data_IF_021043246610
#
_entry.id   IF_021043246610
#
_cell.length_a   1.000
_cell.length_b   1.000
_cell.length_c   1.000
_cell.angle_alpha   90.00
_cell.angle_beta   90.00
_cell.angle_gamma   90.00
#
_symmetry.space_group_name_H-M   'P 1'
#
loop_
_entity.id
_entity.type
_entity.pdbx_description
1 polymer ?
#
# COMPACT_ATOMS: atom_id res chain seq x y z
N UNK A 1 8.00 -6.64 15.48
CA UNK A 1 7.50 -6.30 14.04
C UNK A 1 7.55 -4.85 15.04
N UNK A 2 8.53 -4.24 13.62
CA UNK A 2 8.60 -2.46 13.84
C UNK A 2 7.37 -2.58 13.26
N UNK A 3 6.84 -1.52 13.53
CA UNK A 3 5.37 -1.14 13.09
C UNK A 3 5.57 -0.09 12.13
N UNK A 4 5.53 -1.00 10.70
CA UNK A 4 5.70 -0.21 9.54
C UNK A 4 4.41 0.49 8.41
N UNK A 5 3.58 1.01 9.75
CA UNK A 5 2.88 1.89 9.05
C UNK A 5 2.69 3.00 8.62
N UNK A 6 2.31 3.10 6.92
CA UNK A 6 3.12 4.55 6.83
C UNK A 6 2.31 5.90 7.51
N UNK A 7 2.91 6.70 7.65
CA UNK A 7 2.86 8.14 8.34
C UNK A 7 3.31 8.86 6.95
N UNK A 8 2.74 10.08 7.65
CA UNK A 8 2.90 11.38 6.61
C UNK A 8 4.23 11.70 6.25
N UNK A 9 5.85 11.49 7.35
CA UNK A 9 6.87 11.27 6.95
C UNK A 9 7.39 10.00 6.27
N UNK A 10 7.10 9.13 6.49
CA UNK A 10 7.14 7.74 5.92
C UNK A 10 5.81 7.77 5.12
N UNK A 11 5.57 8.20 3.64
CA UNK A 11 4.41 8.04 3.02
C UNK A 11 4.56 6.55 2.00
N UNK A 12 3.29 6.06 2.01
CA UNK A 12 3.88 4.63 1.42
C UNK A 12 1.96 3.77 1.55
N UNK A 13 2.37 2.33 0.82
CA UNK A 13 1.56 1.48 1.11
C UNK A 13 1.46 0.71 2.12
N UNK A 14 1.21 0.38 2.91
CA UNK A 14 0.87 -1.13 4.29
C UNK A 14 0.15 -1.55 3.84
N UNK A 15 0.28 -3.61 4.27
CA UNK A 15 -0.45 -4.04 4.34
C UNK A 15 -0.02 -5.37 5.50
N UNK A 16 -0.72 -5.80 6.46
CA UNK A 16 -0.57 -6.51 7.22
C UNK A 16 -1.57 -7.49 7.26
N UNK A 17 -1.35 -8.52 7.74
CA UNK A 17 -2.46 -10.17 7.98
C UNK A 17 -2.00 -10.97 9.04
N UNK A 18 -2.15 -10.25 10.10
CA UNK A 18 -1.55 -11.20 11.22
C UNK A 18 -1.94 -12.46 11.27
N UNK A 19 -3.02 -13.56 10.75
CA UNK A 19 -2.67 -14.86 10.48
C UNK A 19 -3.83 -15.35 9.30
N UNK A 20 -3.68 -16.05 8.27
CA UNK A 20 -4.76 -16.50 7.46
C UNK A 20 -6.28 -15.98 7.58
N UNK A 21 -6.87 -16.66 8.93
CA UNK A 21 -8.06 -16.42 9.36
C UNK A 21 -8.50 -15.36 9.57
N UNK A 22 -7.47 -14.09 9.74
CA UNK A 22 -8.16 -12.98 10.56
C UNK A 22 -8.18 -12.16 9.05
N UNK A 23 -8.88 -10.92 8.80
CA UNK A 23 -8.92 -10.55 8.07
C UNK A 23 -7.85 -9.14 7.77
N UNK A 24 -7.12 -8.96 6.27
CA UNK A 24 -6.14 -8.45 6.48
C UNK A 24 -6.42 -6.55 6.56
N UNK A 25 -5.47 -6.16 6.56
CA UNK A 25 -5.24 -4.53 6.95
C UNK A 25 -4.26 -3.71 6.18
N UNK A 26 -5.09 -3.19 5.60
CA UNK A 26 -4.42 -1.71 4.35
C UNK A 26 -4.39 -0.22 5.17
N UNK A 27 -3.25 0.03 4.68
CA UNK A 27 -3.51 1.66 5.14
C UNK A 27 -2.42 2.71 3.81
N UNK A 28 -2.77 3.21 3.00
CA UNK A 28 -1.95 4.24 2.02
C UNK A 28 -2.39 5.68 2.52
N UNK A 29 -0.93 6.30 2.27
CA UNK A 29 -0.66 7.54 2.36
C UNK A 29 -0.23 8.03 1.35
N UNK A 30 -0.43 9.01 0.09
CA UNK A 30 0.36 9.12 -1.01
C UNK A 30 1.06 11.31 -0.47
N UNK A 31 2.12 11.24 -1.20
CA UNK A 31 2.43 12.37 -1.41
C UNK A 31 1.83 13.55 -1.51
N UNK A 32 0.55 13.54 -2.09
CA UNK A 32 -0.89 14.60 -2.68
C UNK A 32 -1.04 14.80 -1.45
N UNK A 33 -1.26 14.05 -0.03
CA UNK A 33 -1.77 14.55 1.25
C UNK A 33 -3.20 13.72 0.95
N UNK A 34 -3.60 12.72 0.21
CA UNK A 34 -4.87 11.88 0.03
C UNK A 34 -4.07 10.40 1.48
N UNK A 35 -4.79 10.23 1.68
CA UNK A 35 -5.52 8.61 3.22
C UNK A 35 -6.02 8.00 2.30
N UNK A 36 -5.84 6.61 2.46
CA UNK A 36 -7.14 5.49 2.58
C UNK A 36 -6.76 4.64 3.45
N UNK A 37 -7.82 3.53 3.81
CA UNK A 37 -7.33 2.81 5.15
C UNK A 37 -8.48 1.27 4.19
N UNK A 38 -8.02 0.15 4.66
CA UNK A 38 -9.16 -1.05 4.16
C UNK A 38 -9.02 -2.41 4.82
N UNK A 39 -9.87 -3.02 5.14
CA UNK A 39 -10.03 -3.84 5.85
C UNK A 39 -10.73 -5.15 5.42
N UNK A 40 -10.47 -6.28 5.55
CA UNK A 40 -10.44 -7.36 4.47
C UNK A 40 -9.75 -7.54 3.34
N UNK A 41 -9.50 -9.10 3.15
CA UNK A 41 -8.69 -9.15 1.56
C UNK A 41 -9.12 -8.48 0.64
N UNK A 42 -10.18 -8.37 0.09
CA UNK A 42 -10.79 -8.05 -1.58
C UNK A 42 -10.31 -6.33 -1.28
N UNK A 43 -10.89 -6.13 -0.27
CA UNK A 43 -11.19 -4.01 0.44
C UNK A 43 -9.95 -3.99 0.11
N UNK A 44 -8.71 -4.92 1.07
CA UNK A 44 -7.03 -4.48 1.02
C UNK A 44 -6.93 -4.88 -0.65
N UNK A 45 -7.13 -5.53 -1.17
CA UNK A 45 -6.20 -5.89 -2.90
C UNK A 45 -6.63 -4.74 -3.51
N UNK A 46 -7.98 -4.24 -3.50
CA UNK A 46 -8.42 -3.19 -4.42
C UNK A 46 -7.54 -2.03 -3.85
N UNK A 47 -7.44 -1.27 -2.24
CA UNK A 47 -6.66 -0.32 -1.97
C UNK A 47 -5.00 -0.61 -2.07
N UNK A 48 -4.74 -1.60 -2.88
CA UNK A 48 -3.12 -2.05 -2.99
C UNK A 48 -3.08 -2.09 -4.91
N UNK A 49 -4.03 -2.11 -5.44
CA UNK A 49 -4.56 -1.76 -6.66
C UNK A 49 -4.46 -0.38 -7.67
N UNK A 50 -5.28 0.27 -6.05
CA UNK A 50 -5.72 1.44 -6.87
C UNK A 50 -4.50 2.32 -6.38
N UNK A 51 -3.55 2.05 -5.15
CA UNK A 51 -2.45 2.99 -5.15
C UNK A 51 -1.33 2.48 -5.99
N UNK A 52 -1.04 1.21 -6.74
CA UNK A 52 -0.30 1.24 -8.21
C UNK A 52 -0.49 1.37 -9.27
N UNK A 53 -2.11 1.77 -9.77
CA UNK A 53 -2.77 2.25 -10.93
C UNK A 53 -2.20 3.70 -10.78
N UNK A 54 -2.47 4.52 -9.28
CA UNK A 54 -2.49 5.84 -9.43
C UNK A 54 -0.91 6.33 -9.20
N UNK A 55 -0.23 5.39 -8.55
CA UNK A 55 1.41 5.74 -8.45
C UNK A 55 2.56 5.06 -8.82
N UNK A 56 2.07 3.97 -9.73
CA UNK A 56 3.02 3.08 -10.09
C UNK A 56 3.61 2.34 -9.63
N UNK A 57 4.52 1.25 -9.86
CA UNK A 57 5.71 0.55 -9.03
C UNK A 57 6.93 2.29 -9.17
N UNK A 58 6.46 2.35 -8.03
CA UNK A 58 7.32 3.86 -7.76
C UNK A 58 9.04 3.46 -7.69
N UNK A 59 9.22 1.93 -8.18
CA UNK A 59 10.55 2.07 -8.68
C UNK A 59 10.83 0.66 -9.54
N UNK A 60 9.88 1.63 -11.32
CA UNK A 60 10.53 0.75 -12.72
C UNK A 60 11.24 1.96 -12.69
N UNK A 61 12.83 1.65 -12.01
CA UNK A 61 14.15 1.99 -12.23
C UNK A 61 14.38 1.28 -13.38
N UNK A 62 14.71 1.68 -14.55
CA UNK A 62 15.71 1.29 -15.67
C UNK A 62 15.77 -0.44 -15.91
N UNK A 63 15.09 -0.78 -16.34
CA UNK A 63 15.43 -2.68 -16.79
C UNK A 63 14.69 -2.02 -18.03
N UNK A 64 15.47 -1.76 -19.16
CA UNK A 64 16.34 -1.74 -20.36
C UNK A 64 15.27 -1.66 -21.42
N UNK A 65 15.18 -1.19 -22.37
CA UNK A 65 15.04 -0.94 -23.56
C UNK A 65 14.48 0.53 -24.32
N UNK A 66 15.51 1.19 -25.05
CA UNK A 66 16.24 1.02 -25.98
C UNK A 66 17.56 1.95 -26.49
#
# INVERSE_FOLDING_TARGET
>A
MADLTPTPSNPGLHVSKPSPSAPAQGSAICHCGATATATGDAQVAALVQGYTDNHGPAHNKEQGRR
#
